data_IF_453932169803
#
_entry.id   IF_453932169803
#
_cell.length_a   1.000
_cell.length_b   1.000
_cell.length_c   1.000
_cell.angle_alpha   90.00
_cell.angle_beta   90.00
_cell.angle_gamma   90.00
#
_symmetry.space_group_name_H-M   'P 1'
#
loop_
_entity.id
_entity.type
_entity.pdbx_description
1 polymer ?
#
# COMPACT_ATOMS: atom_id res chain seq x y z
N UNK A 1 11.25 -19.19 41.08
CA UNK A 1 11.85 -19.92 39.76
C UNK A 1 11.43 -18.95 38.55
N UNK A 2 11.55 -17.87 38.22
CA UNK A 2 11.21 -16.83 37.32
C UNK A 2 10.89 -17.26 35.63
N UNK A 3 9.76 -16.80 35.09
CA UNK A 3 9.70 -17.41 33.73
C UNK A 3 10.99 -16.76 32.82
N UNK A 4 11.79 -17.72 31.98
CA UNK A 4 12.48 -17.21 31.04
C UNK A 4 12.16 -16.14 29.88
N UNK A 5 12.44 -15.30 29.96
CA UNK A 5 12.28 -14.13 29.16
C UNK A 5 13.08 -14.37 27.47
N UNK A 6 12.32 -14.77 26.00
CA UNK A 6 12.83 -15.16 25.28
C UNK A 6 13.47 -13.87 24.51
N UNK A 7 14.82 -13.66 24.55
CA UNK A 7 15.85 -12.84 24.02
C UNK A 7 15.41 -12.10 22.60
N UNK A 8 14.85 -12.79 22.10
CA UNK A 8 14.00 -12.38 20.33
C UNK A 8 13.14 -11.59 20.54
N UNK A 9 12.22 -11.36 21.89
CA UNK A 9 11.54 -10.41 22.01
C UNK A 9 11.63 -8.83 22.46
N UNK A 10 13.29 -8.81 22.80
CA UNK A 10 13.29 -8.01 23.30
C UNK A 10 14.00 -7.05 21.72
N UNK A 11 14.50 -7.54 21.13
CA UNK A 11 14.83 -7.16 20.34
C UNK A 11 14.14 -6.55 19.07
N UNK A 12 12.55 -6.93 18.90
CA UNK A 12 11.88 -6.68 18.12
C UNK A 12 10.84 -5.37 18.58
N UNK A 13 10.96 -5.30 19.73
CA UNK A 13 10.03 -3.92 20.85
C UNK A 13 11.35 -2.88 20.58
N UNK A 14 12.47 -3.03 21.21
CA UNK A 14 13.73 -2.16 20.32
C UNK A 14 13.57 -1.55 18.81
N UNK A 15 13.04 -2.16 18.25
CA UNK A 15 13.04 -1.96 16.75
C UNK A 15 11.59 -0.72 16.60
N UNK A 16 10.33 -1.43 17.50
CA UNK A 16 9.70 -0.61 17.51
C UNK A 16 9.47 0.52 17.89
N UNK A 17 10.33 0.45 18.79
CA UNK A 17 10.84 2.06 19.79
C UNK A 17 11.30 2.64 19.31
N UNK A 18 12.59 1.84 18.68
CA UNK A 18 13.36 3.08 17.90
C UNK A 18 12.51 3.89 16.53
N UNK A 19 11.76 3.34 16.16
CA UNK A 19 10.88 3.80 15.31
C UNK A 19 9.98 5.07 15.33
N UNK A 20 8.96 4.91 16.96
CA UNK A 20 8.60 5.90 18.19
C UNK A 20 9.31 7.02 18.13
N UNK A 21 10.47 6.76 18.21
CA UNK A 21 11.40 8.04 19.00
C UNK A 21 11.84 8.41 17.87
N UNK A 22 11.93 7.99 16.62
CA UNK A 22 12.73 8.70 15.30
C UNK A 22 12.03 9.60 14.65
N UNK A 23 10.31 9.29 15.16
CA UNK A 23 9.41 10.27 14.40
C UNK A 23 9.65 11.26 15.29
N UNK A 24 9.45 11.40 16.59
CA UNK A 24 9.64 12.44 17.55
C UNK A 24 11.05 13.21 17.75
N UNK A 25 12.31 12.68 16.56
CA UNK A 25 13.47 13.63 16.60
C UNK A 25 13.24 14.34 14.88
N UNK A 26 12.08 13.94 14.16
CA UNK A 26 12.60 14.28 13.09
C UNK A 26 11.74 16.01 13.02
N UNK A 27 10.85 16.12 14.19
CA UNK A 27 9.90 17.77 14.20
C UNK A 27 11.02 18.81 14.17
N UNK A 28 12.58 18.42 13.73
CA UNK A 28 13.65 19.59 13.48
C UNK A 28 13.77 20.29 12.02
N UNK A 29 13.60 19.22 10.92
CA UNK A 29 13.69 19.57 9.13
C UNK A 29 13.00 18.72 8.21
N UNK A 30 12.54 19.74 7.44
CA UNK A 30 11.42 18.97 6.64
C UNK A 30 12.50 17.98 5.51
N UNK A 31 11.53 17.00 4.88
CA UNK A 31 12.31 16.48 4.11
C UNK A 31 12.45 17.46 3.09
N UNK A 32 13.02 17.46 1.57
CA UNK A 32 13.11 18.35 0.77
C UNK A 32 12.37 17.86 -0.08
N UNK A 33 11.17 16.98 -0.56
CA UNK A 33 10.79 15.75 -1.10
C UNK A 33 9.38 15.70 -1.18
N UNK A 34 8.55 16.07 -2.34
CA UNK A 34 6.70 15.80 -2.35
C UNK A 34 6.66 14.38 -2.17
N UNK A 35 5.46 14.17 -1.44
CA UNK A 35 4.43 13.14 -1.73
C UNK A 35 3.02 12.91 -1.50
N UNK A 36 2.95 12.23 -2.77
CA UNK A 36 1.25 11.74 -2.33
C UNK A 36 1.15 10.49 -1.65
N UNK A 37 0.46 10.16 -0.40
CA UNK A 37 -0.36 9.60 0.08
C UNK A 37 -1.98 9.24 -0.55
N UNK A 38 -1.73 7.40 -1.09
CA UNK A 38 -3.20 7.17 -2.16
C UNK A 38 -3.69 6.14 -0.97
N UNK A 39 -4.94 6.41 -0.67
CA UNK A 39 -5.37 5.84 0.41
C UNK A 39 -6.84 5.50 -1.09
N UNK A 40 -6.70 3.74 -1.21
CA UNK A 40 -8.22 2.91 -2.18
C UNK A 40 -8.74 2.95 -0.93
N UNK A 41 -10.30 3.42 -1.43
CA UNK A 41 -11.74 3.10 -0.58
C UNK A 41 -12.85 2.66 -1.20
N UNK A 42 -13.08 1.95 -0.33
CA UNK A 42 -14.92 1.78 -0.83
C UNK A 42 -15.39 1.23 0.63
N UNK A 43 -16.50 2.01 0.98
CA UNK A 43 -17.04 2.15 1.82
C UNK A 43 -16.33 1.72 3.24
N UNK A 44 -15.53 2.93 3.24
CA UNK A 44 -14.68 2.72 4.92
C UNK A 44 -15.03 4.00 5.86
N UNK A 45 -16.70 4.46 5.91
CA UNK A 45 -16.44 5.21 6.61
C UNK A 45 -16.38 5.35 8.29
N UNK A 46 -15.91 4.54 9.04
CA UNK A 46 -15.61 3.85 10.33
C UNK A 46 -14.07 4.31 10.32
N UNK A 47 -13.62 4.05 9.19
CA UNK A 47 -11.54 3.66 9.51
C UNK A 47 -11.16 5.38 8.66
N UNK A 48 -11.81 5.29 8.09
CA UNK A 48 -11.03 7.04 7.56
C UNK A 48 -10.52 7.82 7.87
N UNK A 49 -11.64 8.37 8.79
CA UNK A 49 -10.94 9.19 9.17
C UNK A 49 -9.92 9.94 10.29
N UNK A 50 -9.60 8.26 11.27
CA UNK A 50 -8.64 8.17 11.89
C UNK A 50 -7.65 7.97 11.26
N UNK A 51 -7.76 6.87 10.11
CA UNK A 51 -6.76 6.57 9.33
C UNK A 51 -5.70 8.33 8.62
N UNK A 52 -6.68 9.13 8.15
CA UNK A 52 -6.37 10.07 7.92
C UNK A 52 -5.64 10.68 9.04
N UNK A 53 -6.20 10.88 10.07
CA UNK A 53 -5.70 11.67 11.25
C UNK A 53 -4.49 10.76 11.81
N UNK A 54 -4.36 10.07 11.57
CA UNK A 54 -2.74 8.87 11.83
C UNK A 54 -1.76 9.52 10.90
N UNK A 55 -1.92 9.95 9.72
CA UNK A 55 -1.38 10.55 8.97
C UNK A 55 -0.21 11.72 9.68
N UNK A 56 1.04 11.98 9.83
CA UNK A 56 1.89 12.90 10.24
C UNK A 56 1.82 13.99 9.11
N UNK A 57 2.10 15.42 9.73
CA UNK A 57 2.11 16.33 8.97
C UNK A 57 2.70 17.12 9.03
N UNK A 58 3.29 18.23 8.13
CA UNK A 58 4.67 18.89 7.66
C UNK A 58 5.78 18.75 7.78
N UNK A 59 5.68 17.21 7.64
CA UNK A 59 7.56 16.25 7.65
C UNK A 59 8.30 16.35 6.50
N UNK A 60 7.28 17.03 5.62
CA UNK A 60 8.10 16.89 3.94
C UNK A 60 7.85 18.29 3.62
N UNK A 61 8.11 18.37 2.09
CA UNK A 61 7.68 19.81 1.32
C UNK A 61 6.61 20.33 0.82
N UNK A 62 5.92 19.07 0.29
CA UNK A 62 4.36 19.16 0.24
C UNK A 62 3.87 17.65 0.38
N UNK A 63 2.68 18.01 1.46
CA UNK A 63 2.37 16.07 1.34
C UNK A 63 0.82 16.71 0.91
N UNK A 64 0.36 15.81 0.07
CA UNK A 64 -0.52 15.17 -0.63
C UNK A 64 -1.55 14.29 -0.18
N UNK A 65 -2.71 14.18 0.84
CA UNK A 65 -3.07 13.07 0.55
C UNK A 65 -4.28 12.67 -0.21
N UNK A 66 -4.55 11.66 -0.90
CA UNK A 66 -5.94 11.28 -1.51
C UNK A 66 -6.78 10.35 -1.47
N UNK A 67 -7.84 10.55 -1.43
CA UNK A 67 -8.39 8.66 -1.41
C UNK A 67 -8.68 8.35 -3.12
N UNK A 68 -8.52 7.06 -3.59
CA UNK A 68 -9.27 7.16 -4.75
C UNK A 68 -10.65 6.35 -4.30
N UNK A 69 -12.03 6.99 -4.76
CA UNK A 69 -12.88 5.73 -4.50
C UNK A 69 -13.55 5.10 -5.30
N UNK A 70 -13.67 3.79 -4.24
CA UNK A 70 -14.31 2.85 -5.86
C UNK A 70 -15.88 2.56 -5.77
N UNK A 71 -16.34 3.79 -5.89
CA UNK A 71 -18.24 4.49 -5.59
C UNK A 71 -18.59 3.67 -4.17
N UNK A 72 -18.10 4.16 -3.16
CA UNK A 72 -18.52 4.06 -1.99
C UNK A 72 -20.03 4.74 -2.10
N UNK A 73 -20.52 3.82 -1.25
CA UNK A 73 -22.65 3.73 -0.84
C UNK A 73 -22.69 4.35 0.29
N UNK A 74 -21.52 4.33 0.88
CA UNK A 74 -21.65 5.19 2.86
C UNK A 74 -21.38 6.63 2.61
N UNK A 75 -21.03 7.05 3.69
CA UNK A 75 -20.23 8.54 4.20
C UNK A 75 -18.52 8.74 3.68
N UNK A 76 -17.68 7.61 3.19
CA UNK A 76 -16.49 7.74 2.83
C UNK A 76 -16.04 9.06 1.95
N UNK A 77 -16.83 9.43 1.22
CA UNK A 77 -16.25 10.51 0.18
C UNK A 77 -17.06 11.82 1.07
N UNK A 78 -17.95 12.38 1.97
CA UNK A 78 -18.25 12.87 2.73
C UNK A 78 -17.30 13.15 4.06
N UNK A 79 -16.57 11.97 4.26
CA UNK A 79 -15.84 12.59 5.43
C UNK A 79 -14.40 13.08 4.78
N UNK A 80 -14.10 12.67 3.82
CA UNK A 80 -12.90 13.00 3.02
C UNK A 80 -12.60 14.31 2.62
N UNK A 81 -13.76 15.00 2.21
CA UNK A 81 -14.40 16.38 2.31
C UNK A 81 -14.58 16.96 2.98
N UNK A 82 -14.74 16.73 4.19
CA UNK A 82 -14.53 17.26 5.43
C UNK A 82 -13.21 17.51 5.85
N UNK A 83 -12.26 16.11 5.87
CA UNK A 83 -11.07 16.08 6.17
C UNK A 83 -10.48 17.50 4.95
N UNK A 84 -10.94 17.81 4.12
CA UNK A 84 -10.05 18.28 3.29
C UNK A 84 -9.00 17.64 2.24
N UNK A 85 -9.51 16.36 2.18
CA UNK A 85 -8.78 15.39 1.23
C UNK A 85 -9.07 14.99 0.05
N UNK A 86 -8.46 15.19 -1.22
CA UNK A 86 -8.50 14.84 -2.60
C UNK A 86 -9.37 13.86 -2.45
N UNK A 87 -10.55 14.13 -3.31
CA UNK A 87 -11.12 12.59 -3.60
C UNK A 87 -11.47 12.49 -5.47
N UNK A 88 -10.50 11.47 -5.25
CA UNK A 88 -10.43 10.92 -7.18
C UNK A 88 -11.92 9.69 -7.10
N UNK A 89 -12.86 9.89 -7.52
CA UNK A 89 -13.02 8.89 -8.23
C UNK A 89 -13.56 7.59 -9.18
N UNK A 90 -13.34 6.73 -8.82
CA UNK A 90 -12.56 5.05 -9.73
C UNK A 90 -14.22 4.50 -10.40
N UNK A 91 -14.84 4.53 -11.14
CA UNK A 91 -16.28 3.83 -11.18
C UNK A 91 -15.79 2.33 -11.75
N UNK A 92 -14.86 1.67 -11.71
CA UNK A 92 -13.96 0.62 -12.67
C UNK A 92 -13.76 -0.11 -11.56
N UNK A 93 -14.45 -1.44 -11.04
CA UNK A 93 -14.83 -2.44 -10.38
C UNK A 93 -12.74 -2.57 -10.61
N UNK A 94 -12.14 -2.79 -9.16
CA UNK A 94 -10.95 -3.66 -8.85
C UNK A 94 -10.09 -2.89 -8.03
N UNK A 95 -9.95 -3.49 -6.98
CA UNK A 95 -8.48 -3.17 -6.03
C UNK A 95 -7.30 -2.83 -6.94
N UNK A 96 -6.73 -3.24 -7.39
CA UNK A 96 -5.62 -2.65 -8.56
C UNK A 96 -6.48 -1.52 -9.57
N UNK A 97 -7.56 -1.62 -10.05
CA UNK A 97 -7.52 -0.48 -10.51
C UNK A 97 -7.76 1.14 -9.89
N UNK A 98 -8.15 0.88 -8.36
CA UNK A 98 -7.48 2.16 -7.73
C UNK A 98 -6.67 2.43 -7.52
N UNK A 99 -5.53 1.33 -7.47
CA UNK A 99 -3.87 2.01 -7.08
C UNK A 99 -3.62 2.77 -8.57
N UNK A 100 -3.51 1.92 -9.57
CA UNK A 100 -2.90 2.36 -10.86
C UNK A 100 -3.65 3.32 -11.36
N UNK A 101 -4.92 4.02 -11.20
CA UNK A 101 -5.23 5.40 -11.25
C UNK A 101 -4.53 6.33 -10.00
N UNK A 102 -4.42 5.92 -8.72
CA UNK A 102 -3.94 6.72 -8.29
C UNK A 102 -2.50 6.88 -8.45
N UNK A 103 -1.97 6.43 -9.20
CA UNK A 103 -0.77 6.51 -9.34
C UNK A 103 -0.45 7.34 -10.57
N UNK A 104 -1.62 7.18 -11.65
CA UNK A 104 -1.44 8.32 -12.47
C UNK A 104 -2.02 9.54 -12.09
N UNK A 105 -2.84 9.45 -11.22
CA UNK A 105 -3.22 11.32 -10.95
C UNK A 105 -2.42 12.09 -10.25
N UNK A 106 -1.76 10.69 -9.09
CA UNK A 106 -0.71 11.60 -7.67
C UNK A 106 0.13 12.59 -8.87
N UNK A 107 0.04 13.63 -7.86
CA UNK A 107 1.01 14.97 -8.65
C UNK A 107 2.63 14.98 -7.91
N UNK A 108 3.07 14.09 -6.68
CA UNK A 108 4.35 14.30 -6.10
C UNK A 108 5.51 13.29 -6.67
N UNK A 109 6.62 13.87 -6.24
CA UNK A 109 7.40 13.06 -6.52
C UNK A 109 7.61 11.21 -6.20
N UNK A 110 7.23 11.05 -4.50
CA UNK A 110 7.21 9.91 -3.80
C UNK A 110 5.83 9.47 -3.84
N UNK A 111 5.56 8.55 -3.85
CA UNK A 111 3.82 7.68 -3.80
C UNK A 111 4.25 6.71 -2.68
N UNK A 112 3.27 6.74 -1.46
CA UNK A 112 3.26 6.31 -0.60
C UNK A 112 1.43 5.61 -0.58
N UNK A 113 1.38 4.14 -0.34
CA UNK A 113 0.16 3.40 -0.61
C UNK A 113 -0.20 3.18 0.98
N UNK A 114 -1.16 3.24 1.22
CA UNK A 114 -1.63 1.60 2.18
C UNK A 114 -3.36 1.96 2.52
N UNK A 115 -4.14 0.81 3.04
CA UNK A 115 -5.34 0.49 3.07
C UNK A 115 -5.85 1.40 4.11
N UNK A 116 -7.54 2.13 3.72
CA UNK A 116 -8.02 3.14 4.32
C UNK A 116 -8.77 2.50 6.33
N UNK A 117 -8.18 1.69 6.43
CA UNK A 117 -9.27 0.56 7.55
C UNK A 117 -8.13 0.67 8.80
N UNK A 118 -6.95 1.59 9.27
CA UNK A 118 -6.18 1.25 10.42
C UNK A 118 -5.75 0.34 10.64
N UNK A 119 -5.16 -0.34 9.68
CA UNK A 119 -4.43 -1.59 9.66
C UNK A 119 -2.78 -1.49 9.54
N UNK A 120 -2.59 -0.60 8.88
CA UNK A 120 -1.34 -0.22 8.55
C UNK A 120 -0.64 1.32 9.54
N UNK A 121 0.59 1.23 9.85
CA UNK A 121 0.70 2.23 10.52
C UNK A 121 1.67 3.31 10.11
N UNK A 122 0.34 4.18 9.78
CA UNK A 122 0.44 5.36 8.86
C UNK A 122 1.28 6.84 9.51
N UNK A 123 1.20 6.32 11.13
CA UNK A 123 2.74 7.32 11.50
C UNK A 123 3.99 6.98 11.55
N UNK A 124 4.08 6.00 10.40
CA UNK A 124 5.23 5.21 10.46
C UNK A 124 6.24 5.89 8.72
N UNK A 125 4.78 6.65 7.88
CA UNK A 125 4.88 7.17 6.53
C UNK A 125 6.23 8.08 6.45
N UNK A 126 6.76 9.12 7.72
CA UNK A 126 8.19 10.11 7.09
C UNK A 126 9.05 9.00 7.59
N UNK A 127 9.03 7.83 8.30
CA UNK A 127 9.99 7.37 8.41
C UNK A 127 10.69 6.24 7.11
N UNK A 128 9.52 5.35 6.69
CA UNK A 128 9.67 5.21 5.47
C UNK A 128 10.00 5.65 4.50
N UNK A 129 9.43 7.15 4.26
CA UNK A 129 9.95 8.34 3.13
C UNK A 129 11.47 8.47 3.12
N UNK A 130 12.22 8.16 4.76
CA UNK A 130 13.29 9.01 4.78
C UNK A 130 14.54 8.20 4.64
N UNK A 131 13.95 6.46 5.42
CA UNK A 131 14.27 5.48 4.69
C UNK A 131 14.63 5.16 3.02
N UNK A 132 13.29 5.30 2.37
CA UNK A 132 13.83 5.54 0.95
C UNK A 132 15.08 6.28 0.72
N UNK A 133 14.78 7.15 1.18
CA UNK A 133 16.00 8.58 0.60
C UNK A 133 17.50 8.46 1.02
N UNK A 134 17.18 7.72 2.42
CA UNK A 134 18.58 7.58 3.09
C UNK A 134 19.19 6.45 2.07
N UNK A 135 18.61 5.58 2.40
CA UNK A 135 19.55 4.62 1.38
C UNK A 135 19.29 4.26 -0.03
N UNK A 136 19.01 5.43 -0.52
CA UNK A 136 18.60 5.48 -2.12
C UNK A 136 17.84 4.67 -2.97
N UNK A 137 16.72 4.28 -2.33
CA UNK A 137 16.05 3.17 -2.40
C UNK A 137 14.88 3.77 -3.76
N UNK A 138 14.52 2.67 -4.52
CA UNK A 138 13.27 3.34 -5.41
C UNK A 138 11.95 2.87 -4.78
N UNK A 139 12.08 1.46 -4.55
CA UNK A 139 10.99 0.79 -3.94
C UNK A 139 10.79 -0.08 -2.47
N UNK A 140 9.99 0.53 -1.56
CA UNK A 140 9.69 0.17 -0.30
C UNK A 140 8.04 -0.68 -0.33
N UNK A 141 8.37 -1.76 -0.16
CA UNK A 141 7.31 -2.30 0.53
C UNK A 141 7.35 -3.10 2.02
N UNK A 142 6.21 -3.05 2.39
CA UNK A 142 5.79 -3.49 4.21
C UNK A 142 5.60 -4.89 4.30
N UNK A 143 6.49 -5.32 5.28
CA UNK A 143 5.70 -6.86 5.60
C UNK A 143 5.11 -7.00 6.92
N UNK A 144 3.62 -7.24 6.34
CA UNK A 144 2.87 -7.54 7.48
C UNK A 144 3.04 -8.89 8.68
N UNK A 145 3.19 -9.90 7.81
CA UNK A 145 3.29 -10.86 8.60
C UNK A 145 4.12 -11.21 9.85
N UNK A 146 5.46 -10.54 9.83
CA UNK A 146 6.34 -10.59 10.58
C UNK A 146 6.26 -9.95 12.18
N UNK A 147 5.04 -8.71 12.12
CA UNK A 147 4.37 -7.95 13.20
C UNK A 147 3.46 -7.46 13.28
N UNK A 148 2.42 -8.79 13.02
CA UNK A 148 0.78 -8.88 12.69
C UNK A 148 0.64 -8.65 14.79
N UNK A 149 0.15 -7.83 14.97
CA UNK A 149 -0.63 -7.61 16.28
C UNK A 149 -1.63 -9.00 16.57
N UNK A 150 -1.64 -9.49 17.40
CA UNK A 150 -3.40 -10.41 17.97
C UNK A 150 -4.58 -9.76 17.53
N UNK A 151 -5.00 -10.69 16.55
CA UNK A 151 -6.08 -10.24 16.34
C UNK A 151 -6.35 -9.43 15.19
N UNK A 152 -4.95 -9.43 14.57
CA UNK A 152 -5.06 -8.61 13.16
C UNK A 152 -5.48 -8.82 11.78
N UNK A 153 -5.13 -10.49 11.95
CA UNK A 153 -5.00 -11.19 10.81
C UNK A 153 -5.61 -12.35 11.31
N UNK A 154 -7.08 -13.12 10.76
CA UNK A 154 -7.50 -14.32 11.04
C UNK A 154 -6.87 -15.80 10.40
N UNK A 155 -6.24 -16.74 11.36
CA UNK A 155 -5.39 -17.53 10.96
C UNK A 155 -5.69 -18.23 9.56
N UNK A 156 -6.67 -18.12 9.22
CA UNK A 156 -6.85 -18.53 7.60
C UNK A 156 -6.93 -17.49 6.61
N UNK A 157 -6.98 -16.30 6.93
CA UNK A 157 -6.17 -15.58 5.96
C UNK A 157 -4.52 -15.38 6.15
N UNK A 158 -4.10 -15.42 7.60
CA UNK A 158 -2.45 -15.28 7.70
C UNK A 158 -1.85 -16.38 6.63
N UNK A 159 -2.69 -17.93 7.03
CA UNK A 159 -1.93 -18.95 6.23
C UNK A 159 -2.60 -18.98 4.65
N UNK A 160 -3.21 -18.47 4.71
CA UNK A 160 -3.40 -17.64 2.43
C UNK A 160 -2.22 -17.03 2.06
N UNK A 161 -2.02 -15.61 2.88
CA UNK A 161 -0.91 -15.04 2.74
C UNK A 161 0.27 -15.68 2.59
N UNK A 162 0.41 -16.58 3.46
CA UNK A 162 1.52 -17.27 4.13
C UNK A 162 1.83 -18.42 2.73
N UNK A 163 1.10 -19.00 2.05
CA UNK A 163 1.09 -20.06 1.19
C UNK A 163 0.95 -19.34 -0.44
N UNK A 164 0.56 -17.65 -0.70
CA UNK A 164 0.72 -17.14 -1.94
C UNK A 164 2.30 -16.50 -1.62
N UNK A 165 2.80 -16.03 -0.80
CA UNK A 165 4.06 -15.63 -0.45
C UNK A 165 5.42 -16.65 -0.81
N UNK A 166 4.67 -18.10 -0.38
CA UNK A 166 5.91 -18.85 -0.51
C UNK A 166 5.76 -19.21 -2.14
N UNK A 167 4.54 -19.32 -2.77
CA UNK A 167 4.81 -19.41 -4.17
C UNK A 167 4.99 -18.74 -4.98
N UNK A 168 4.75 -17.48 -4.19
CA UNK A 168 6.00 -16.65 -5.05
C UNK A 168 7.38 -16.66 -5.05
N UNK A 169 7.86 -17.44 -3.85
CA UNK A 169 9.18 -17.26 -3.35
C UNK A 169 9.62 -18.58 -4.58
N UNK A 170 8.52 -19.75 -4.34
CA UNK A 170 9.50 -20.57 -5.54
C UNK A 170 9.29 -20.55 -7.01
N UNK A 171 8.39 -19.31 -7.50
CA UNK A 171 8.44 -19.35 -8.84
C UNK A 171 9.36 -18.08 -9.39
N UNK A 172 9.47 -17.21 -9.05
CA UNK A 172 10.51 -16.36 -9.02
C UNK A 172 11.90 -16.08 -8.06
N UNK A 173 12.13 -16.85 -7.14
CA UNK A 173 13.36 -16.56 -6.27
C UNK A 173 13.56 -15.44 -5.77
N UNK A 174 12.81 -15.05 -5.75
CA UNK A 174 12.29 -13.41 -4.27
C UNK A 174 12.02 -13.80 -2.89
N UNK A 175 13.21 -13.48 -2.22
CA UNK A 175 12.86 -13.37 -0.81
C UNK A 175 11.82 -12.27 -0.39
N UNK A 176 10.59 -12.83 -1.26
CA UNK A 176 9.58 -11.95 -0.68
C UNK A 176 8.33 -12.56 0.78
N UNK A 177 8.40 -11.66 1.87
CA UNK A 177 7.83 -12.38 2.63
C UNK A 177 6.47 -12.04 2.97
N UNK A 178 5.91 -11.19 2.31
CA UNK A 178 4.40 -10.63 2.26
C UNK A 178 4.12 -9.72 0.85
N UNK A 179 3.33 -11.27 0.10
CA UNK A 179 3.06 -10.90 -1.68
C UNK A 179 1.76 -10.31 -1.06
N UNK A 180 1.24 -10.07 -0.45
CA UNK A 180 -0.46 -9.44 -0.04
C UNK A 180 0.02 -8.25 0.37
N UNK A 181 0.72 -7.49 0.90
CA UNK A 181 0.69 -5.97 1.36
C UNK A 181 0.64 -5.05 0.57
N UNK A 182 -0.57 -4.27 0.65
CA UNK A 182 -0.92 -2.95 -0.11
C UNK A 182 0.24 -1.65 0.51
N UNK A 183 0.48 -2.04 1.19
CA UNK A 183 1.46 -0.53 1.99
C UNK A 183 2.86 -0.52 1.46
N UNK A 184 3.10 0.41 0.44
CA UNK A 184 4.38 0.18 -0.64
C UNK A 184 4.98 2.17 -0.23
N UNK A 185 6.30 2.48 -0.60
CA UNK A 185 6.68 3.65 -0.67
C UNK A 185 7.75 3.65 -1.37
N UNK A 186 7.47 4.16 -2.91
CA UNK A 186 8.23 4.68 -4.23
C UNK A 186 8.55 6.00 -4.51
N UNK A 187 9.31 5.92 -5.52
CA UNK A 187 9.96 7.31 -6.63
C UNK A 187 8.40 7.33 -7.61
N UNK A 188 7.65 8.00 -7.76
CA UNK A 188 6.82 7.61 -9.00
C UNK A 188 7.73 7.28 -10.32
N UNK A 189 8.55 8.19 -10.75
CA UNK A 189 9.66 7.85 -11.86
C UNK A 189 10.24 6.39 -11.98
N UNK A 190 9.97 5.54 -11.15
CA UNK A 190 10.22 4.06 -11.61
C UNK A 190 9.27 4.11 -12.48
N UNK A 191 7.79 4.41 -12.79
CA UNK A 191 7.00 4.50 -13.96
C UNK A 191 7.37 4.86 -15.67
N UNK A 192 8.57 5.69 -15.67
CA UNK A 192 9.35 6.05 -16.49
C UNK A 192 9.29 4.83 -17.03
N UNK A 193 10.07 3.96 -16.46
CA UNK A 193 10.17 2.66 -17.41
C UNK A 193 8.87 1.44 -17.14
N UNK A 194 8.49 1.32 -18.56
CA UNK A 194 7.84 0.39 -18.82
C UNK A 194 7.36 -0.60 -18.02
N UNK A 195 8.51 -1.17 -18.22
CA UNK A 195 8.23 -2.43 -17.56
C UNK A 195 7.94 -2.60 -15.70
N UNK A 196 8.52 -1.30 -15.50
CA UNK A 196 7.49 -1.30 -13.85
C UNK A 196 5.90 -0.85 -13.79
N UNK A 197 4.98 -0.27 -14.98
CA UNK A 197 3.99 -0.57 -15.17
C UNK A 197 3.01 -1.50 -14.67
N UNK A 198 2.15 -1.55 -13.32
CA UNK A 198 1.62 -2.79 -13.18
C UNK A 198 0.00 -2.73 -14.31
N UNK A 199 -0.34 -3.99 -14.20
CA UNK A 199 -1.09 -4.16 -15.89
C UNK A 199 -2.68 -4.40 -15.37
N UNK A 200 -2.77 -5.13 -13.50
CA UNK A 200 -3.84 -5.90 -13.26
C UNK A 200 -4.64 -5.03 -12.08
N UNK A 201 -5.99 -5.19 -12.74
CA UNK A 201 -6.43 -4.39 -11.80
C UNK A 201 -7.29 -4.91 -10.79
N UNK A 202 -7.40 -6.13 -10.35
CA UNK A 202 -7.82 -7.23 -9.26
C UNK A 202 -6.64 -6.79 -7.83
N UNK A 203 -7.23 -7.81 -6.79
CA UNK A 203 -6.10 -7.97 -6.05
C UNK A 203 -4.34 -8.63 -6.23
N UNK A 204 -4.44 -9.21 -7.51
CA UNK A 204 -2.76 -9.46 -7.73
C UNK A 204 -1.94 -8.32 -8.26
N UNK A 205 -2.82 -7.21 -8.16
CA UNK A 205 -1.74 -5.82 -8.33
C UNK A 205 -0.49 -6.11 -7.13
N UNK A 206 -0.69 -6.66 -6.18
CA UNK A 206 0.15 -6.23 -4.80
C UNK A 206 1.50 -7.11 -4.95
N UNK A 207 1.09 -8.25 -5.37
CA UNK A 207 2.10 -9.48 -5.95
C UNK A 207 2.76 -8.89 -7.43
N UNK A 208 1.98 -8.50 -8.09
CA UNK A 208 3.03 -7.55 -9.58
C UNK A 208 3.98 -6.55 -9.02
N UNK A 209 3.23 -5.60 -8.41
CA UNK A 209 4.12 -4.87 -7.90
C UNK A 209 5.21 -5.14 -7.33
N UNK A 210 5.34 -6.17 -6.94
CA UNK A 210 6.68 -6.98 -6.43
C UNK A 210 7.63 -7.52 -6.63
N UNK A 211 7.11 -7.76 -7.82
CA UNK A 211 7.21 -9.34 -8.73
C UNK A 211 8.18 -7.99 -10.02
N UNK A 212 7.34 -6.98 -9.97
CA UNK A 212 8.13 -5.77 -10.97
C UNK A 212 9.37 -5.46 -10.40
N UNK A 213 9.08 -4.89 -9.31
CA UNK A 213 10.17 -4.19 -8.17
C UNK A 213 11.25 -4.93 -8.55
N UNK A 214 11.34 -6.20 -7.66
CA UNK A 214 12.34 -7.23 -7.84
C UNK A 214 13.15 -6.99 -9.09
N UNK A 215 12.44 -7.48 -10.34
CA UNK A 215 12.90 -7.86 -10.98
C UNK A 215 13.71 -6.97 -12.20
N UNK A 216 12.83 -5.75 -12.02
CA UNK A 216 13.11 -4.39 -12.67
C UNK A 216 14.40 -3.38 -12.50
N UNK A 217 14.08 -3.41 -11.07
CA UNK A 217 15.03 -2.47 -9.71
C UNK A 217 15.90 -3.08 -9.38
N UNK A 218 15.51 -4.34 -9.23
CA UNK A 218 16.67 -5.58 -8.42
C UNK A 218 16.84 -5.14 -6.55
N UNK A 219 17.37 -6.22 -6.07
CA UNK A 219 17.59 -6.22 -4.64
C UNK A 219 18.12 -5.47 -3.61
N UNK A 220 19.15 -4.36 -4.57
CA UNK A 220 19.47 -2.96 -3.97
C UNK A 220 18.80 -2.04 -4.36
N UNK A 221 18.09 -1.76 -4.57
CA UNK A 221 17.28 -0.81 -4.99
C UNK A 221 15.14 -1.13 -4.35
N UNK A 222 14.79 -2.55 -4.64
CA UNK A 222 13.71 -2.88 -4.22
C UNK A 222 13.90 -3.56 -2.92
N UNK A 223 13.40 -3.46 -1.63
CA UNK A 223 13.18 -3.63 -0.10
C UNK A 223 12.11 -4.29 0.53
N UNK A 224 12.04 -4.71 1.51
CA UNK A 224 11.04 -4.83 2.12
C UNK A 224 10.89 -5.17 3.52
N UNK A 225 10.00 -4.05 4.43
CA UNK A 225 10.30 -3.53 5.35
C UNK A 225 9.25 -4.33 6.45
N UNK A 226 9.60 -4.80 7.92
CA UNK A 226 8.45 -5.35 8.64
C UNK A 226 7.59 -4.11 9.91
N UNK A 227 6.57 -3.98 9.34
CA UNK A 227 6.08 -3.18 10.19
C UNK A 227 4.70 -4.19 11.12
N UNK A 228 4.14 -3.08 12.21
CA UNK A 228 3.01 -3.20 12.47
C UNK A 228 2.19 -3.47 11.72
N UNK A 229 0.65 -4.51 11.74
CA UNK A 229 -0.26 -4.66 11.49
C UNK A 229 -1.11 -4.99 12.51
N UNK A 230 -2.08 -3.60 12.73
CA UNK A 230 -3.26 -3.59 14.05
C UNK A 230 -4.21 -4.43 12.97
N UNK A 231 -5.54 -4.81 14.00
CA UNK A 231 -6.55 -5.24 13.44
C UNK A 231 -7.30 -4.10 12.95
N UNK A 232 -8.20 -4.66 12.16
CA UNK A 232 -8.93 -3.63 11.25
C UNK A 232 -10.44 -2.70 11.97
N UNK A 233 -10.23 -1.67 11.81
CA UNK A 233 -11.81 -0.84 11.69
C UNK A 233 -13.06 -1.08 10.62
N UNK A 234 -13.63 -1.31 11.06
CA UNK A 234 -14.94 -1.18 10.18
C UNK A 234 -14.90 -2.90 9.32
N UNK A 235 -15.78 -3.12 8.39
CA UNK A 235 -16.28 -4.04 7.95
C UNK A 235 -15.49 -4.68 6.68
N UNK A 236 -14.85 -5.81 6.24
CA UNK A 236 -14.45 -6.17 5.30
C UNK A 236 -14.85 -6.97 4.14
N UNK A 237 -15.27 -6.00 2.57
CA UNK A 237 -15.47 -6.15 1.54
C UNK A 237 -14.59 -7.41 0.71
N UNK A 238 -13.65 -8.10 1.23
CA UNK A 238 -12.86 -9.45 0.35
C UNK A 238 -13.75 -10.55 0.57
N UNK A 239 -13.84 -11.14 -0.82
CA UNK A 239 -14.31 -12.50 -0.62
C UNK A 239 -12.80 -13.23 -1.06
N UNK A 240 -12.69 -13.84 0.04
CA UNK A 240 -11.02 -14.02 1.18
C UNK A 240 -10.84 -15.68 -0.01
N UNK A 241 -11.82 -16.82 -0.08
CA UNK A 241 -11.53 -17.62 -1.24
C UNK A 241 -11.27 -17.45 -2.65
N UNK A 242 -12.18 -16.47 -3.08
CA UNK A 242 -12.04 -16.26 -4.93
C UNK A 242 -10.81 -15.28 -4.96
N UNK A 243 -10.92 -14.12 -4.11
CA UNK A 243 -9.53 -13.52 -4.20
C UNK A 243 -8.19 -14.06 -3.82
N UNK A 244 -8.26 -15.20 -3.08
CA UNK A 244 -7.22 -16.19 -3.32
C UNK A 244 -6.48 -17.18 -4.01
N UNK A 245 -8.21 -17.40 -4.80
CA UNK A 245 -7.82 -18.14 -5.89
C UNK A 245 -7.14 -17.23 -7.46
N UNK A 246 -7.90 -16.02 -7.32
CA UNK A 246 -6.90 -15.37 -8.54
C UNK A 246 -5.77 -14.94 -8.64
N UNK A 247 -5.29 -14.81 -7.53
CA UNK A 247 -3.76 -14.42 -6.99
C UNK A 247 -2.70 -15.75 -7.64
N UNK A 248 -3.01 -16.95 -6.82
CA UNK A 248 -2.65 -18.22 -7.43
C UNK A 248 -2.75 -18.21 -8.30
N UNK A 249 -3.65 -18.40 -9.74
CA UNK A 249 -3.74 -18.40 -10.68
C UNK A 249 -2.60 -17.33 -11.78
N UNK A 250 -2.69 -15.78 -11.38
CA UNK A 250 -1.51 -14.99 -11.61
C UNK A 250 -0.36 -15.09 -11.45
N UNK A 251 0.26 -15.83 -10.66
CA UNK A 251 1.39 -15.92 -10.13
C UNK A 251 2.08 -17.18 -11.32
N UNK A 252 1.35 -18.31 -11.23
CA UNK A 252 1.54 -18.93 -12.17
C UNK A 252 1.50 -18.65 -13.46
N UNK A 253 0.52 -18.06 -14.19
CA UNK A 253 0.40 -17.35 -15.44
C UNK A 253 1.14 -16.52 -15.69
N UNK A 254 1.91 -15.68 -14.75
CA UNK A 254 2.93 -14.76 -14.79
C UNK A 254 4.35 -15.10 -15.14
N UNK A 255 4.19 -16.46 -14.44
CA UNK A 255 5.56 -17.18 -14.50
C UNK A 255 5.92 -17.54 -15.88
N UNK A 256 4.85 -18.50 -16.44
CA UNK A 256 5.05 -18.94 -17.84
C UNK A 256 4.71 -17.90 -19.17
N UNK A 257 4.54 -16.81 -18.76
CA UNK A 257 4.64 -15.59 -19.62
C UNK A 257 3.23 -15.18 -20.35
N UNK A 258 2.25 -16.25 -19.95
CA UNK A 258 0.80 -16.00 -20.38
C UNK A 258 -0.34 -14.77 -19.70
N UNK A 259 0.44 -13.78 -18.55
CA UNK A 259 -0.09 -12.87 -18.47
C UNK A 259 -0.56 -11.48 -19.84
N UNK A 260 -1.66 -11.76 -19.96
CA UNK A 260 -2.23 -10.67 -20.85
C UNK A 260 -2.31 -9.19 -20.13
N UNK A 261 -2.23 -8.36 -20.83
CA UNK A 261 -2.23 -6.91 -20.31
C UNK A 261 -3.58 -6.47 -20.66
N UNK A 262 -4.54 -6.00 -19.70
CA UNK A 262 -5.84 -6.21 -19.92
C UNK A 262 -6.75 -4.63 -20.30
N UNK A 263 -5.86 -3.73 -19.84
CA UNK A 263 -5.93 -2.31 -19.80
C UNK A 263 -4.74 -1.85 -20.09
N UNK A 264 -4.46 -0.81 -21.43
CA UNK A 264 -2.81 0.07 -21.20
C UNK A 264 -3.28 0.84 -20.09
N UNK A 265 -1.72 1.30 -19.36
CA UNK A 265 -1.75 2.74 -18.51
C UNK A 265 -2.04 4.14 -19.36
N UNK A 266 -2.82 4.27 -18.11
CA UNK A 266 -2.87 5.81 -18.77
C UNK A 266 -4.58 5.94 -19.59
N UNK A 267 -5.30 4.67 -19.97
CA UNK A 267 -6.02 4.57 -20.96
C UNK A 267 -7.45 5.10 -20.15
N UNK A 268 -7.69 6.14 -20.18
CA UNK A 268 -8.86 6.80 -20.16
C UNK A 268 -9.79 5.97 -21.03
N UNK A 269 -10.92 5.20 -20.82
CA UNK A 269 -11.57 4.69 -21.52
C UNK A 269 -12.67 5.90 -21.91
N UNK A 270 -12.93 6.19 -23.44
CA UNK A 270 -13.19 7.96 -24.23
C UNK A 270 -15.08 7.38 -23.89
N UNK A 271 -15.47 6.96 -22.55
CA UNK A 271 -17.02 6.97 -22.34
C UNK A 271 -16.85 8.39 -21.40
N UNK A 272 -17.61 9.75 -22.13
CA UNK A 272 -18.06 11.11 -21.99
C UNK A 272 -18.92 10.84 -20.69
N UNK A 273 -19.65 9.73 -20.44
CA UNK A 273 -20.71 9.20 -19.06
C UNK A 273 -19.83 8.85 -17.90
N UNK A 274 -18.26 8.89 -17.83
CA UNK A 274 -17.89 8.38 -16.96
C UNK A 274 -17.44 9.31 -15.71
N UNK A 275 -17.89 8.95 -14.50
CA UNK A 275 -17.86 9.78 -12.99
C UNK A 275 -16.42 10.20 -12.71
N UNK A 276 -15.49 9.61 -13.41
CA UNK A 276 -14.28 9.23 -12.96
C UNK A 276 -13.37 10.71 -13.25
N UNK A 277 -12.97 11.35 -12.00
CA UNK A 277 -12.48 12.34 -11.80
C UNK A 277 -12.47 13.22 -10.25
N UNK A 278 -11.30 14.34 -9.91
CA UNK A 278 -11.82 14.85 -8.91
C UNK A 278 -12.74 15.34 -8.35
N UNK A 279 -13.62 15.14 -7.51
CA UNK A 279 -14.63 16.39 -6.56
C UNK A 279 -14.07 17.76 -6.58
N UNK A 280 -14.97 18.30 -6.87
CA UNK A 280 -14.59 19.84 -6.05
C UNK A 280 -13.98 20.05 -4.90
N UNK A 281 -13.24 20.43 -4.40
CA UNK A 281 -12.91 20.97 -3.31
C UNK A 281 -13.90 21.96 -2.85
N UNK A 282 -14.42 21.84 -1.90
CA UNK A 282 -15.82 23.00 -1.06
C UNK A 282 -15.09 24.05 -0.83
N UNK A 283 -15.35 25.09 -0.86
CA UNK A 283 -15.02 26.32 -0.80
C UNK A 283 -14.93 26.52 1.25
#
# INVERSE_FOLDING_TARGET
>A
MSPNEDPSDSNSRSNAFKGVAFVARYMGEKLPVTVTVILPTRNEEEALAPTIDAIPRGWCKNLEIMIVDGNSSDRTREIALEKKIRVHLEDRKGYGRAYRTGFDVAKNDIIVTMDADCTYPAELVPTLVKRLLDDDLDFITCDRLSLAEEGSMPGIHGFGNWALSFTARILFGYGIKDSQSGMWVFRKSIFDNEAMRPTNDGMPLSEEMKILARRVLGKNKAVEISVPYRPRVGEAEIHTWGDGWKNFKFLFARRVGLHRTRTPWGSRDSNPDSTNGDLPEQA
#
